data_IF_937492264606
#
_entry.id   IF_937492264606
#
_cell.length_a   1.000
_cell.length_b   1.000
_cell.length_c   1.000
_cell.angle_alpha   90.00
_cell.angle_beta   90.00
_cell.angle_gamma   90.00
#
_symmetry.space_group_name_H-M   'P 1'
#
loop_
_entity.id
_entity.type
_entity.pdbx_description
1 polymer ?
#
# COMPACT_ATOMS: atom_id res chain seq x y z
N UNK A 1 55.48 -14.68 -8.47
CA UNK A 1 54.50 -14.22 -9.29
C UNK A 1 53.15 -14.32 -8.64
N UNK A 2 53.09 -12.98 -8.05
CA UNK A 2 51.35 -12.82 -7.23
C UNK A 2 50.55 -12.15 -8.10
N UNK A 3 49.28 -12.26 -8.58
CA UNK A 3 48.59 -12.05 -9.33
C UNK A 3 47.74 -11.25 -8.48
N UNK A 4 47.65 -9.78 -8.58
CA UNK A 4 46.35 -9.11 -7.53
C UNK A 4 45.36 -9.37 -8.71
N UNK A 5 44.42 -10.00 -7.88
CA UNK A 5 42.92 -10.16 -8.30
C UNK A 5 42.47 -8.71 -7.74
N UNK A 6 41.91 -8.26 -8.84
CA UNK A 6 41.18 -6.91 -9.02
C UNK A 6 39.89 -7.68 -8.58
N UNK A 7 38.95 -7.94 -7.23
CA UNK A 7 37.56 -7.81 -7.26
C UNK A 7 36.70 -7.39 -7.29
N UNK A 8 35.91 -6.99 -8.77
CA UNK A 8 35.23 -5.95 -8.79
C UNK A 8 33.98 -6.21 -8.46
N UNK A 9 33.14 -5.22 -6.91
CA UNK A 9 32.25 -6.05 -6.42
C UNK A 9 31.07 -5.34 -6.95
N UNK A 10 30.61 -6.74 -7.50
CA UNK A 10 28.72 -6.64 -7.88
C UNK A 10 27.70 -6.24 -7.53
N UNK A 11 27.97 -5.43 -6.30
CA UNK A 11 26.50 -5.07 -5.78
C UNK A 11 26.53 -3.54 -5.63
N UNK A 12 25.67 -2.99 -6.27
CA UNK A 12 24.53 -2.01 -6.69
C UNK A 12 24.13 -1.58 -5.60
N UNK A 13 24.38 -1.27 -4.78
CA UNK A 13 23.50 -0.82 -3.25
C UNK A 13 21.83 -0.60 -4.04
N UNK A 14 21.34 -0.59 -3.44
CA UNK A 14 19.80 -0.60 -3.53
C UNK A 14 19.53 1.38 -3.17
N UNK A 15 19.29 1.78 -4.65
CA UNK A 15 19.34 2.98 -4.73
C UNK A 15 18.34 4.04 -3.53
N UNK A 16 18.65 4.53 -2.51
CA UNK A 16 18.19 4.59 -1.42
C UNK A 16 17.03 6.08 -1.52
N UNK A 17 15.76 5.54 -1.50
CA UNK A 17 14.41 6.54 -2.19
C UNK A 17 14.93 8.14 -1.79
N UNK A 18 15.10 8.80 -2.59
CA UNK A 18 15.29 10.46 -1.95
C UNK A 18 13.85 10.99 -1.72
N UNK A 19 13.79 11.82 -1.39
CA UNK A 19 12.17 13.10 -0.67
C UNK A 19 11.47 12.60 -1.66
N UNK A 20 11.91 13.48 -3.26
CA UNK A 20 11.44 13.47 -4.31
C UNK A 20 10.26 12.02 -4.93
N UNK A 21 11.02 11.10 -4.62
CA UNK A 21 10.47 9.86 -4.71
C UNK A 21 9.31 9.54 -3.62
N UNK A 22 9.88 9.89 -2.08
CA UNK A 22 8.90 9.42 -1.41
C UNK A 22 7.06 10.29 -1.84
N UNK A 23 7.83 11.40 -1.97
CA UNK A 23 6.28 12.83 -2.00
C UNK A 23 5.84 11.65 -3.53
N UNK A 24 6.41 11.33 -4.24
CA UNK A 24 5.41 11.01 -5.59
C UNK A 24 4.93 9.78 -5.36
N UNK A 25 5.59 8.76 -4.39
CA UNK A 25 4.44 7.46 -4.09
C UNK A 25 3.65 8.16 -3.23
N UNK A 26 3.74 8.61 -2.12
CA UNK A 26 2.85 9.40 -1.69
C UNK A 26 1.29 10.07 -2.30
N UNK A 27 1.60 10.80 -3.47
CA UNK A 27 1.11 11.22 -3.50
C UNK A 27 -0.08 10.27 -4.99
N UNK A 28 0.48 9.29 -5.86
CA UNK A 28 0.58 8.02 -6.02
C UNK A 28 -0.83 7.15 -5.67
N UNK A 29 -0.69 7.01 -4.34
CA UNK A 29 -1.39 6.16 -3.40
C UNK A 29 -2.57 7.07 -2.76
N UNK A 30 -2.68 8.20 -2.86
CA UNK A 30 -3.69 9.32 -2.22
C UNK A 30 -4.77 9.39 -3.61
N UNK A 31 -3.90 9.35 -4.74
CA UNK A 31 -4.70 9.41 -6.01
C UNK A 31 -5.70 7.72 -6.61
N UNK A 32 -4.93 6.56 -6.16
CA UNK A 32 -5.48 5.82 -5.97
C UNK A 32 -6.62 5.71 -5.42
N UNK A 33 -6.69 5.72 -3.94
CA UNK A 33 -7.63 5.83 -3.23
C UNK A 33 -8.91 7.05 -3.36
N UNK A 34 -8.07 8.10 -3.91
CA UNK A 34 -9.80 8.97 -4.54
C UNK A 34 -10.15 8.49 -5.13
N UNK A 35 -10.06 8.01 -6.47
CA UNK A 35 -10.41 8.10 -7.30
C UNK A 35 -11.19 6.14 -7.57
N UNK A 36 -10.77 5.57 -6.18
CA UNK A 36 -11.23 4.02 -6.40
C UNK A 36 -12.14 4.00 -4.94
N UNK A 37 -11.96 4.88 -3.64
CA UNK A 37 -13.06 4.99 -2.15
C UNK A 37 -14.23 5.05 -2.62
N UNK A 38 -14.48 5.25 -3.85
CA UNK A 38 -16.53 5.51 -3.47
C UNK A 38 -16.70 4.27 -4.80
N UNK A 39 -16.00 3.15 -5.58
CA UNK A 39 -16.38 1.94 -5.64
C UNK A 39 -16.21 0.89 -4.62
N UNK A 40 -14.91 1.32 -3.72
CA UNK A 40 -14.96 0.54 -2.20
C UNK A 40 -15.99 0.49 -1.67
N UNK A 41 -16.81 1.58 -1.36
CA UNK A 41 -17.81 1.72 -0.13
C UNK A 41 -18.77 1.05 -1.07
N UNK A 42 -19.27 1.46 -2.18
CA UNK A 42 -20.42 0.77 -2.93
C UNK A 42 -20.36 -0.40 -3.05
N UNK A 43 -18.94 -1.38 -3.10
CA UNK A 43 -18.90 -2.81 -3.50
C UNK A 43 -18.82 -4.08 -2.12
N UNK A 44 -18.82 -2.44 -1.21
CA UNK A 44 -18.44 -3.48 0.42
C UNK A 44 -19.99 -3.31 1.30
N UNK A 45 -20.86 -2.66 0.58
CA UNK A 45 -21.75 -2.00 1.62
C UNK A 45 -22.75 -2.85 2.57
N UNK A 46 -22.69 -4.25 1.62
CA UNK A 46 -23.60 -5.39 2.41
C UNK A 46 -22.45 -6.36 4.01
N UNK A 47 -21.58 -5.73 3.89
CA UNK A 47 -20.01 -6.25 4.59
C UNK A 47 -19.72 -5.53 5.59
N UNK A 48 -20.20 -5.97 6.82
CA UNK A 48 -19.43 -4.81 8.45
C UNK A 48 -17.97 -5.08 8.36
N UNK A 49 -17.34 -6.48 7.67
CA UNK A 49 -15.71 -6.49 8.02
C UNK A 49 -14.80 -6.33 6.15
N UNK A 50 -14.14 -6.04 5.65
CA UNK A 50 -13.47 -6.47 4.77
C UNK A 50 -11.92 -6.80 4.10
N UNK A 51 -11.89 -8.00 3.97
CA UNK A 51 -10.43 -8.36 3.83
C UNK A 51 -9.46 -7.54 3.26
N UNK A 52 -8.26 -7.63 3.88
CA UNK A 52 -7.11 -7.15 3.29
C UNK A 52 -6.68 -7.51 1.96
N UNK A 53 -6.66 -8.16 0.86
CA UNK A 53 -6.43 -8.89 -0.20
C UNK A 53 -7.93 -7.78 -0.95
N UNK A 54 -9.22 -8.20 -0.59
CA UNK A 54 -10.12 -7.32 -1.59
C UNK A 54 -9.64 -5.32 -1.46
N UNK A 55 -9.69 -5.28 -0.43
CA UNK A 55 -9.04 -3.79 -0.31
C UNK A 55 -8.25 -3.28 -1.15
N UNK A 56 -7.17 -4.19 -1.04
CA UNK A 56 -5.64 -3.87 -2.23
C UNK A 56 -6.16 -3.86 -3.50
N UNK A 57 -6.91 -5.14 -3.70
CA UNK A 57 -7.76 -4.86 -5.01
C UNK A 57 -8.63 -3.65 -5.83
N UNK A 58 -9.06 -3.59 -4.94
CA UNK A 58 -10.43 -2.60 -5.26
C UNK A 58 -9.80 -1.03 -5.17
N UNK A 59 -8.79 -1.00 -4.30
CA UNK A 59 -7.95 0.18 -4.63
C UNK A 59 -7.00 0.46 -5.32
N UNK A 60 -6.77 -0.72 -6.30
CA UNK A 60 -5.58 -0.88 -7.01
C UNK A 60 -3.79 -0.73 -6.47
N UNK A 61 -3.81 -0.79 -5.46
CA UNK A 61 -2.88 -0.84 -4.54
C UNK A 61 -1.62 -1.37 -5.53
N UNK A 62 -1.72 -2.76 -6.00
CA UNK A 62 -0.75 -3.50 -6.64
C UNK A 62 0.07 -2.49 -8.13
N UNK A 63 -1.14 -1.59 -8.84
CA UNK A 63 -0.77 -0.87 -10.20
C UNK A 63 0.30 0.33 -9.58
N UNK A 64 0.26 0.43 -8.23
CA UNK A 64 1.33 2.08 -7.81
C UNK A 64 2.98 2.25 -8.00
N UNK A 65 3.14 0.23 -7.94
CA UNK A 65 4.33 0.30 -7.97
C UNK A 65 4.84 -1.17 -9.13
N UNK A 66 4.01 -1.39 -9.85
CA UNK A 66 3.92 -2.88 -10.43
C UNK A 66 4.78 -3.99 -10.49
N UNK A 67 6.02 -3.35 -10.60
CA UNK A 67 7.78 -3.90 -10.56
C UNK A 67 7.94 -4.19 -8.99
N UNK A 68 7.97 -3.31 -8.43
CA UNK A 68 8.80 -3.11 -6.51
C UNK A 68 7.72 -4.32 -6.06
N UNK A 69 6.26 -3.99 -6.14
CA UNK A 69 5.08 -4.57 -5.18
C UNK A 69 4.02 -4.64 -5.93
N UNK A 70 3.94 -6.07 -6.68
CA UNK A 70 3.03 -6.58 -7.89
C UNK A 70 1.51 -6.68 -7.17
N UNK A 71 1.97 -6.98 -5.79
CA UNK A 71 0.54 -7.69 -4.59
C UNK A 71 -0.10 -6.13 -4.21
N UNK A 72 0.95 -5.05 -3.97
CA UNK A 72 -0.19 -3.84 -3.40
C UNK A 72 -0.04 -3.94 -1.93
N UNK A 73 0.96 -5.03 -1.40
CA UNK A 73 0.94 -5.29 -0.01
C UNK A 73 1.92 -4.33 0.80
N UNK A 74 2.84 -4.10 0.22
CA UNK A 74 3.69 -3.21 0.93
C UNK A 74 3.01 -1.54 1.14
N UNK A 75 2.26 -1.48 0.16
CA UNK A 75 1.53 -0.36 0.09
C UNK A 75 0.37 -0.23 1.15
N UNK A 76 -0.31 -1.17 1.35
CA UNK A 76 -1.06 -1.74 2.36
C UNK A 76 -0.29 -1.25 3.76
N UNK A 77 0.21 -2.12 3.96
CA UNK A 77 1.59 -2.47 4.76
C UNK A 77 1.75 -0.70 5.70
N UNK A 78 1.90 -0.06 4.99
CA UNK A 78 2.72 1.20 5.00
C UNK A 78 1.29 2.14 5.23
N UNK A 79 0.23 2.22 4.92
CA UNK A 79 -0.74 2.78 5.44
C UNK A 79 -1.25 2.43 6.63
N UNK A 80 -1.04 1.09 7.36
CA UNK A 80 -1.32 0.79 8.57
C UNK A 80 -0.09 1.23 9.44
N UNK A 81 1.45 1.17 8.96
CA UNK A 81 2.35 1.57 10.03
C UNK A 81 2.07 3.34 10.25
N UNK A 82 1.61 3.80 8.74
CA UNK A 82 1.67 5.26 9.08
C UNK A 82 0.56 5.82 9.79
N UNK A 83 -0.50 4.77 10.33
CA UNK A 83 -1.95 4.83 10.90
C UNK A 83 -2.21 5.95 10.23
N UNK A 84 -2.96 5.40 8.90
CA UNK A 84 -3.71 5.94 8.09
C UNK A 84 -5.21 5.51 8.25
N UNK A 85 -4.86 3.58 8.03
CA UNK A 85 -5.76 2.77 8.37
C UNK A 85 -5.64 1.89 9.90
N UNK A 86 -6.98 2.01 10.27
CA UNK A 86 -6.24 0.63 11.35
C UNK A 86 -5.89 -0.44 11.81
N UNK A 87 -5.13 -1.19 12.71
CA UNK A 87 -4.56 -2.18 12.03
C UNK A 87 -5.60 -3.16 12.02
N UNK A 88 -5.56 -4.26 11.07
CA UNK A 88 -6.61 -4.95 10.54
C UNK A 88 -6.55 -6.21 11.87
N UNK A 89 -7.97 -6.53 11.95
CA UNK A 89 -7.84 -7.78 13.34
C UNK A 89 -8.03 -9.36 12.30
N UNK A 90 -7.46 -10.24 12.96
CA UNK A 90 -7.71 -11.59 12.41
C UNK A 90 -8.66 -12.60 12.26
N UNK A 91 -9.54 -12.80 11.39
CA UNK A 91 -11.04 -13.55 11.37
C UNK A 91 -10.70 -14.99 10.79
N UNK A 92 -10.67 -16.16 11.12
CA UNK A 92 -10.32 -17.18 10.65
C UNK A 92 -8.84 -17.57 9.61
N UNK A 93 -8.03 -17.07 10.42
CA UNK A 93 -6.83 -16.30 9.91
C UNK A 93 -6.43 -15.63 8.59
N UNK A 94 -8.21 -14.56 8.36
CA UNK A 94 -7.56 -13.57 7.50
C UNK A 94 -7.90 -12.26 7.90
N UNK A 95 -6.57 -11.75 7.14
CA UNK A 95 -6.55 -10.17 7.69
C UNK A 95 -7.90 -9.53 7.12
N UNK A 96 -8.89 -8.46 8.31
CA UNK A 96 -10.29 -7.68 7.88
C UNK A 96 -10.18 -6.74 8.88
N UNK A 97 -10.38 -5.54 8.10
CA UNK A 97 -10.57 -4.31 8.37
C UNK A 97 -12.55 -4.13 8.89
N UNK A 98 -12.71 -3.29 9.75
CA UNK A 98 -13.91 -2.77 10.01
C UNK A 98 -14.06 -1.63 8.48
N UNK A 99 -15.31 -1.74 8.42
CA UNK A 99 -15.88 -1.39 6.58
C UNK A 99 -15.90 0.41 6.96
N UNK A 100 -16.73 0.71 7.95
CA UNK A 100 -16.87 2.15 8.15
C UNK A 100 -15.60 2.86 8.50
N UNK A 101 -14.86 2.16 9.53
CA UNK A 101 -13.15 2.96 9.76
C UNK A 101 -12.38 2.71 8.85
N UNK A 102 -12.39 1.79 8.15
CA UNK A 102 -11.55 2.00 6.96
C UNK A 102 -11.82 3.11 5.66
N UNK A 103 -13.34 3.16 5.37
CA UNK A 103 -13.15 4.24 4.45
C UNK A 103 -13.48 5.67 5.19
N UNK A 104 -13.92 5.93 6.18
CA UNK A 104 -13.67 6.77 6.48
C UNK A 104 -12.25 7.43 7.38
N UNK A 105 -11.73 6.78 7.07
CA UNK A 105 -10.08 7.03 7.82
C UNK A 105 -9.16 7.26 6.32
N UNK A 106 -9.70 6.07 5.08
CA UNK A 106 -9.14 6.81 4.15
C UNK A 106 -9.91 8.10 3.59
N UNK A 107 -10.90 7.93 3.45
CA UNK A 107 -11.68 9.64 3.01
C UNK A 107 -10.87 11.09 3.73
N UNK A 108 -10.79 10.55 5.03
CA UNK A 108 -10.06 11.39 5.87
C UNK A 108 -8.78 12.31 5.59
N UNK A 109 -7.93 10.89 5.07
CA UNK A 109 -6.96 10.98 4.73
C UNK A 109 -6.10 11.72 3.14
N UNK A 110 -7.50 11.26 2.30
CA UNK A 110 -7.14 12.11 1.37
C UNK A 110 -8.31 13.37 1.07
N UNK A 111 -8.51 14.03 1.80
CA UNK A 111 -9.39 15.10 2.02
C UNK A 111 -10.94 15.44 1.62
N UNK A 112 -11.49 13.82 1.61
CA UNK A 112 -12.67 13.86 1.07
C UNK A 112 -13.78 13.45 2.26
N UNK A 113 -15.12 14.77 2.11
CA UNK A 113 -15.97 14.41 3.43
C UNK A 113 -16.62 13.49 2.60
#
# INVERSE_FOLDING_TARGET
MGYAVSYKPTKTRARRQTPATKAQRTKDIKDAIRWNVARLEHDTVSSDTVSRSLVIQLLHLNQIAPTADPTGDHVMQQLIKDGIVLRPSKRAGVQVFGREDLINSLKAWVGMK
#
